data_IF_378804953873
#
_entry.id   IF_378804953873
#
_cell.length_a   1.000
_cell.length_b   1.000
_cell.length_c   1.000
_cell.angle_alpha   90.00
_cell.angle_beta   90.00
_cell.angle_gamma   90.00
#
_symmetry.space_group_name_H-M   'P 1'
#
loop_
_entity.id
_entity.type
_entity.pdbx_description
1 polymer ?
#
# COMPACT_ATOMS: atom_id res chain seq x y z
N UNK A 1 1.52 17.37 -15.03
CA UNK A 1 1.43 16.65 -12.81
C UNK A 1 0.16 16.45 -12.35
N UNK A 2 -0.05 15.94 -11.75
CA UNK A 2 -1.25 15.04 -10.95
C UNK A 2 -0.70 15.08 -9.82
N UNK A 3 -1.94 15.44 -8.86
CA UNK A 3 -1.99 15.26 -7.41
C UNK A 3 -3.17 14.29 -7.47
N UNK A 4 -2.66 13.41 -6.77
CA UNK A 4 -3.84 12.57 -5.95
C UNK A 4 -4.22 12.38 -4.58
N UNK A 5 -5.19 12.49 -4.23
CA UNK A 5 -5.70 12.07 -2.80
C UNK A 5 -6.44 10.88 -2.51
N UNK A 6 -6.45 9.99 -1.63
CA UNK A 6 -7.07 8.72 -1.35
C UNK A 6 -6.90 8.88 0.58
N UNK A 7 -8.20 8.22 0.32
CA UNK A 7 -8.54 8.36 1.96
C UNK A 7 -9.55 6.61 2.37
N UNK A 8 -9.24 5.66 3.16
CA UNK A 8 -9.61 4.71 3.32
C UNK A 8 -9.92 4.17 4.78
N UNK A 9 -11.16 3.99 5.05
CA UNK A 9 -11.57 3.99 6.63
C UNK A 9 -12.38 2.44 6.71
N UNK A 10 -12.33 1.97 7.45
CA UNK A 10 -12.61 0.37 8.22
C UNK A 10 -12.77 0.48 9.14
N UNK A 11 -14.19 -0.66 9.54
CA UNK A 11 -14.34 -0.04 11.11
C UNK A 11 -15.43 -1.63 11.14
N UNK A 12 -14.74 -2.17 11.78
CA UNK A 12 -15.60 -3.76 11.74
C UNK A 12 -15.81 -4.33 13.89
N UNK A 13 -16.73 -4.53 13.90
CA UNK A 13 -17.55 -4.42 15.27
C UNK A 13 -17.93 -5.64 15.41
N UNK A 14 -18.08 -6.53 16.63
CA UNK A 14 -18.51 -7.91 16.94
C UNK A 14 -19.05 -7.97 18.02
N UNK A 15 -20.18 -8.32 18.81
CA UNK A 15 -20.73 -8.64 20.29
C UNK A 15 -20.04 -7.21 20.79
N UNK A 16 -20.69 -5.92 20.55
CA UNK A 16 -19.82 -4.60 20.97
C UNK A 16 -18.88 -4.19 21.15
N UNK A 17 -17.52 -5.20 20.57
CA UNK A 17 -16.28 -4.86 21.04
C UNK A 17 -15.60 -4.65 19.17
N UNK A 18 -14.64 -3.42 18.81
CA UNK A 18 -14.48 -3.15 18.42
C UNK A 18 -12.95 -3.52 17.63
N UNK A 19 -13.60 -3.96 16.41
CA UNK A 19 -12.01 -5.33 16.11
C UNK A 19 -11.14 -4.37 15.22
N UNK A 20 -11.60 -3.81 14.44
CA UNK A 20 -10.90 -2.68 13.73
C UNK A 20 -11.81 -1.27 13.78
N UNK A 21 -10.76 -0.09 13.53
CA UNK A 21 -11.28 0.85 13.02
C UNK A 21 -9.90 2.12 13.37
N UNK A 22 -9.58 1.21 12.03
CA UNK A 22 -8.70 1.48 10.88
C UNK A 22 -8.72 2.80 10.10
N UNK A 23 -7.76 3.74 9.22
CA UNK A 23 -7.61 4.40 8.74
C UNK A 23 -5.92 5.02 8.15
N UNK A 24 -6.38 4.57 6.56
CA UNK A 24 -5.11 5.40 5.68
C UNK A 24 -5.52 6.36 5.25
N UNK A 25 -4.54 7.06 5.00
CA UNK A 25 -4.68 8.81 4.08
C UNK A 25 -3.41 8.83 3.55
N UNK A 26 -3.75 9.79 2.10
CA UNK A 26 -2.44 9.50 1.28
C UNK A 26 -2.69 10.90 0.43
N UNK A 27 -1.61 11.58 0.36
CA UNK A 27 -1.62 12.78 -0.72
C UNK A 27 -0.41 12.41 -1.74
N UNK A 28 -0.66 12.03 -3.03
CA UNK A 28 0.89 12.02 -3.69
C UNK A 28 0.42 13.18 -4.84
N UNK A 29 1.91 13.77 -5.06
CA UNK A 29 2.02 14.96 -6.12
C UNK A 29 2.81 13.68 -7.40
N UNK A 30 2.83 13.77 -8.73
CA UNK A 30 3.26 13.24 -9.25
C UNK A 30 3.53 14.47 -10.49
N UNK A 31 5.01 14.72 -10.66
CA UNK A 31 5.44 15.14 -12.44
C UNK A 31 6.22 14.26 -13.43
N UNK A 32 5.03 14.08 -14.52
CA UNK A 32 5.50 13.90 -15.11
C UNK A 32 6.88 14.15 -16.55
N UNK A 33 7.39 13.24 -16.82
CA UNK A 33 8.66 13.16 -18.11
C UNK A 33 8.25 12.73 -18.96
N UNK A 34 7.64 13.04 -19.68
CA UNK A 34 7.55 11.69 -20.95
C UNK A 34 6.37 10.62 -20.38
N UNK A 35 7.32 9.66 -20.27
CA UNK A 35 6.88 8.35 -19.67
C UNK A 35 7.07 8.16 -18.45
N UNK A 36 8.10 8.27 -17.88
CA UNK A 36 8.10 8.73 -16.46
C UNK A 36 7.91 9.69 -15.83
N UNK A 37 8.01 9.77 -13.54
CA UNK A 37 7.54 10.49 -13.45
C UNK A 37 8.41 10.75 -11.85
N UNK A 38 8.68 11.76 -11.43
CA UNK A 38 9.10 12.43 -9.93
C UNK A 38 7.77 11.92 -9.23
N UNK A 39 7.82 11.78 -8.29
CA UNK A 39 6.65 11.24 -7.26
C UNK A 39 7.22 12.05 -5.62
N UNK A 40 6.28 13.00 -4.99
CA UNK A 40 6.22 13.41 -3.41
C UNK A 40 5.08 12.64 -2.84
N UNK A 41 5.02 12.63 -1.63
CA UNK A 41 3.76 11.71 -0.94
C UNK A 41 3.94 12.06 0.64
N UNK A 42 3.06 12.60 1.41
CA UNK A 42 2.66 12.35 2.86
C UNK A 42 1.66 11.34 2.54
N UNK A 43 1.48 10.51 3.91
CA UNK A 43 0.48 9.24 4.43
C UNK A 43 0.63 9.96 5.79
N UNK A 44 -0.62 9.27 6.25
CA UNK A 44 -1.12 9.18 7.64
C UNK A 44 -1.97 7.90 7.86
N UNK A 45 -1.52 7.06 8.63
CA UNK A 45 -2.88 5.94 8.93
C UNK A 45 -2.64 5.51 10.48
N UNK A 46 -3.68 4.56 11.06
CA UNK A 46 -3.74 3.98 12.33
C UNK A 46 -4.34 2.88 12.08
N UNK A 47 -4.07 1.37 12.19
CA UNK A 47 -3.72 -0.16 12.28
C UNK A 47 -4.17 -0.85 13.77
N UNK A 48 -5.40 -0.73 14.02
CA UNK A 48 -5.48 -1.29 15.47
C UNK A 48 -4.62 -2.94 15.04
N UNK A 49 -5.02 -3.59 14.26
CA UNK A 49 -4.35 -4.72 14.16
C UNK A 49 -2.93 -5.38 14.05
N UNK A 50 -2.50 -3.70 13.52
CA UNK A 50 -1.27 -4.01 14.05
C UNK A 50 -0.37 -3.51 14.98
N UNK A 51 -1.38 -3.07 16.15
CA UNK A 51 -1.45 -2.55 17.26
C UNK A 51 -0.68 -0.93 16.98
N UNK A 52 -0.90 -0.62 15.84
CA UNK A 52 -0.14 0.29 15.64
C UNK A 52 -0.99 2.13 15.56
N UNK A 53 -0.70 3.08 16.65
CA UNK A 53 -1.64 4.04 17.25
C UNK A 53 -1.58 5.15 15.73
N UNK A 54 -0.63 5.40 15.39
CA UNK A 54 -0.48 5.68 14.39
C UNK A 54 0.82 5.64 13.59
N UNK A 55 0.60 5.99 12.45
CA UNK A 55 2.29 5.81 11.08
C UNK A 55 1.99 7.26 10.62
N UNK A 56 3.25 7.68 10.24
CA UNK A 56 3.42 8.92 9.65
C UNK A 56 4.63 9.06 8.94
N UNK A 57 3.77 9.23 6.94
CA UNK A 57 5.60 8.80 6.44
C UNK A 57 5.10 10.38 4.98
N UNK A 58 6.52 10.29 5.02
CA UNK A 58 6.84 11.82 4.00
C UNK A 58 7.46 11.19 3.32
N UNK A 59 7.64 11.15 1.57
CA UNK A 59 9.33 10.91 0.79
C UNK A 59 9.00 10.90 -0.34
N UNK A 60 10.06 10.29 -1.39
CA UNK A 60 9.58 10.95 -2.91
C UNK A 60 10.37 9.72 -3.49
N UNK A 61 10.04 10.06 -4.69
CA UNK A 61 11.13 8.72 -5.48
C UNK A 61 10.88 9.04 -7.02
N UNK A 62 11.23 8.39 -7.98
CA UNK A 62 10.94 8.47 -9.31
C UNK A 62 10.53 6.88 -9.68
N UNK A 63 9.95 6.82 -10.61
CA UNK A 63 9.50 6.15 -11.30
C UNK A 63 9.24 6.04 -13.01
N UNK A 64 9.86 4.54 -13.13
CA UNK A 64 9.98 4.67 -14.90
C UNK A 64 9.20 3.69 -15.56
N UNK A 65 8.70 4.02 -16.62
CA UNK A 65 7.77 3.41 -17.72
C UNK A 65 8.62 1.86 -18.28
N UNK A 66 8.97 0.88 -18.29
CA UNK A 66 10.15 -0.29 -18.38
C UNK A 66 9.26 -0.39 -19.83
N UNK A 67 7.75 -0.88 -19.89
CA UNK A 67 6.89 -1.53 -20.77
C UNK A 67 5.70 -1.24 -20.99
N UNK A 68 5.38 -0.58 -22.04
CA UNK A 68 4.00 -0.18 -22.28
C UNK A 68 3.12 -1.13 -23.86
N UNK A 69 2.11 -1.28 -23.77
CA UNK A 69 1.54 -1.60 -25.11
C UNK A 69 0.20 -1.85 -25.37
N UNK A 70 -0.90 -0.37 -26.18
CA UNK A 70 -1.82 0.03 -25.43
C UNK A 70 -2.19 0.23 -24.14
N UNK A 71 -2.85 -0.84 -23.56
CA UNK A 71 -3.65 -0.46 -22.12
C UNK A 71 -2.67 -0.97 -21.06
N UNK A 72 -1.83 -2.44 -21.57
CA UNK A 72 -0.52 -2.96 -20.53
C UNK A 72 0.42 -2.08 -20.14
N UNK A 73 0.79 -2.31 -18.90
CA UNK A 73 1.79 -1.58 -18.87
C UNK A 73 2.54 -1.99 -17.57
N UNK A 74 3.84 -1.62 -17.55
CA UNK A 74 4.96 -2.41 -16.48
C UNK A 74 5.90 -1.23 -15.93
N UNK A 75 6.06 -0.91 -14.90
CA UNK A 75 6.59 0.74 -13.97
C UNK A 75 7.08 -0.53 -13.24
N UNK A 76 8.56 -0.14 -12.88
CA UNK A 76 9.18 0.18 -11.87
C UNK A 76 9.81 1.43 -11.14
N UNK A 77 9.92 1.40 -9.60
CA UNK A 77 9.87 2.91 -9.26
C UNK A 77 10.86 2.36 -7.68
N UNK A 78 11.61 3.63 -7.71
CA UNK A 78 12.85 3.21 -6.48
C UNK A 78 12.64 5.05 -5.70
N UNK A 79 12.30 4.62 -4.23
CA UNK A 79 12.15 5.86 -3.47
C UNK A 79 12.85 5.91 -2.15
N UNK A 80 12.82 7.10 -1.53
CA UNK A 80 12.92 7.26 0.10
C UNK A 80 12.22 7.62 0.58
N UNK A 81 12.03 7.33 1.77
CA UNK A 81 11.07 8.14 2.77
C UNK A 81 11.40 8.13 4.34
N UNK A 82 10.91 8.92 4.77
CA UNK A 82 10.84 9.18 6.99
C UNK A 82 9.53 7.90 7.15
N UNK A 83 9.83 7.54 8.10
CA UNK A 83 8.74 7.20 8.95
C UNK A 83 8.77 7.26 10.13
N UNK A 84 7.49 8.25 10.61
CA UNK A 84 7.25 8.02 11.77
C UNK A 84 6.49 6.38 12.68
N UNK A 85 6.23 6.16 13.75
CA UNK A 85 5.32 4.75 14.16
C UNK A 85 5.31 5.10 15.21
N UNK A 86 3.83 5.41 15.74
CA UNK A 86 3.97 4.59 17.47
C UNK A 86 2.99 3.36 17.80
N UNK A 87 3.37 2.71 17.98
CA UNK A 87 2.80 1.30 18.78
C UNK A 87 2.46 1.08 20.12
N UNK A 88 1.23 0.36 20.07
CA UNK A 88 0.50 0.06 21.81
C UNK A 88 1.46 -0.90 22.02
N UNK A 89 1.89 -1.09 23.23
CA UNK A 89 2.78 -2.23 23.69
C UNK A 89 1.63 -2.70 24.56
N UNK A 90 2.08 -4.20 25.61
CA UNK A 90 1.10 -4.91 26.69
C UNK A 90 1.41 -3.25 27.98
N UNK A 91 0.33 -3.54 29.11
CA UNK A 91 0.64 -2.58 30.36
C UNK A 91 0.60 -1.09 29.99
N UNK A 92 -0.67 -0.14 29.12
CA UNK A 92 -0.47 1.07 28.88
C UNK A 92 0.93 1.51 28.43
N UNK A 93 1.71 0.93 27.73
CA UNK A 93 2.97 1.39 27.33
C UNK A 93 3.59 1.52 25.58
N UNK A 94 3.68 2.40 25.56
CA UNK A 94 3.69 3.04 23.58
C UNK A 94 5.74 2.73 23.35
N UNK A 95 5.81 2.24 22.22
CA UNK A 95 6.70 2.61 21.55
C UNK A 95 6.75 3.24 20.49
N UNK A 96 7.64 4.21 20.37
CA UNK A 96 7.93 5.19 18.91
C UNK A 96 8.99 4.86 18.44
N UNK A 97 8.71 4.84 17.36
CA UNK A 97 10.13 4.40 16.35
C UNK A 97 10.08 5.18 14.75
N UNK A 98 11.14 5.84 14.86
CA UNK A 98 11.35 6.60 13.96
C UNK A 98 13.00 6.19 12.68
N UNK A 99 12.41 5.67 11.56
CA UNK A 99 13.30 5.36 10.46
C UNK A 99 13.25 5.68 9.13
N UNK A 100 14.39 5.64 8.18
CA UNK A 100 14.26 6.17 6.85
C UNK A 100 14.50 4.88 5.91
N UNK A 101 13.40 4.77 5.28
CA UNK A 101 13.28 3.28 4.17
C UNK A 101 13.73 3.88 2.96
N UNK A 102 14.48 2.62 2.22
CA UNK A 102 14.58 2.06 0.63
C UNK A 102 13.26 1.92 0.47
N UNK A 103 12.64 2.05 -0.99
CA UNK A 103 11.36 1.85 -1.27
C UNK A 103 11.88 1.28 -2.83
N UNK A 104 11.95 0.20 -3.17
CA UNK A 104 11.64 -0.55 -4.38
C UNK A 104 10.32 -1.23 -4.89
N UNK A 105 9.37 -0.43 -5.92
CA UNK A 105 8.20 -1.11 -6.34
C UNK A 105 7.76 -1.14 -7.57
N UNK A 106 6.68 -2.25 -7.84
CA UNK A 106 6.25 -2.47 -9.23
C UNK A 106 4.89 -2.08 -9.26
N UNK A 107 4.60 -1.91 -10.15
CA UNK A 107 3.51 -1.93 -11.06
C UNK A 107 2.99 -2.31 -12.51
N UNK A 108 1.64 -3.30 -12.33
CA UNK A 108 1.43 -3.63 -13.68
C UNK A 108 0.46 -3.55 -13.67
N UNK A 109 -0.49 -3.30 -14.74
CA UNK A 109 -1.65 -3.49 -15.05
C UNK A 109 -1.55 -4.46 -16.71
N UNK A 110 -2.48 -5.97 -16.32
CA UNK A 110 -2.19 -6.75 -17.95
C UNK A 110 -3.53 -6.91 -17.94
N UNK A 111 -3.84 -6.80 -19.22
CA UNK A 111 -5.55 -7.49 -20.02
C UNK A 111 -5.24 -8.55 -20.59
N UNK A 112 -5.79 -9.44 -19.55
CA UNK A 112 -5.76 -10.90 -20.41
C UNK A 112 -6.56 -11.33 -21.15
N UNK A 113 -7.36 -10.42 -21.50
CA UNK A 113 -8.66 -10.55 -23.18
C UNK A 113 -9.74 -9.42 -22.53
N UNK A 114 -10.11 -8.65 -23.01
CA UNK A 114 -11.05 -7.36 -22.97
C UNK A 114 -11.98 -7.18 -22.01
N UNK A 115 -12.43 -8.48 -21.16
CA UNK A 115 -12.94 -8.44 -20.43
C UNK A 115 -12.67 -8.91 -18.81
N UNK A 116 -10.95 -9.23 -19.18
CA UNK A 116 -10.09 -9.69 -17.68
C UNK A 116 -8.89 -8.84 -17.71
N UNK A 117 -8.68 -7.80 -16.29
CA UNK A 117 -7.45 -7.76 -16.59
C UNK A 117 -6.67 -7.85 -14.98
N UNK A 118 -5.72 -7.65 -14.74
CA UNK A 118 -4.66 -7.87 -13.99
C UNK A 118 -3.67 -6.69 -13.39
N UNK A 119 -4.65 -6.44 -12.20
CA UNK A 119 -3.40 -5.28 -12.03
C UNK A 119 -2.92 -5.66 -10.34
N UNK A 120 -1.04 -4.97 -10.74
CA UNK A 120 -0.48 -5.79 -9.12
C UNK A 120 0.63 -4.68 -8.97
N UNK A 121 0.45 -4.38 -7.57
CA UNK A 121 1.44 -3.65 -7.05
C UNK A 121 2.16 -3.90 -6.35
N UNK A 122 3.35 -4.30 -6.43
CA UNK A 122 4.27 -5.19 -5.25
C UNK A 122 5.48 -3.45 -4.35
N UNK A 123 5.61 -3.46 -3.54
CA UNK A 123 6.19 -2.77 -2.39
C UNK A 123 7.11 -3.47 -1.77
N UNK A 124 8.60 -3.49 -1.89
CA UNK A 124 9.74 -4.01 -1.08
C UNK A 124 10.39 -2.58 -0.32
N UNK A 125 10.66 -2.58 0.96
CA UNK A 125 11.33 -1.56 1.76
C UNK A 125 12.09 -2.14 2.44
N UNK A 126 13.34 -1.45 2.63
CA UNK A 126 14.31 -2.00 3.41
C UNK A 126 14.79 -0.40 4.88
N UNK A 127 15.01 -0.83 5.90
CA UNK A 127 15.28 0.17 7.11
C UNK A 127 16.77 0.40 6.50
N UNK A 128 16.95 1.67 6.32
CA UNK A 128 18.33 2.27 5.87
C UNK A 128 19.39 2.01 7.07
N UNK A 129 18.98 2.26 8.53
CA UNK A 129 20.20 1.56 9.68
C UNK A 129 20.11 0.13 9.54
N UNK A 130 18.86 -0.66 9.61
CA UNK A 130 19.01 -2.05 9.68
C UNK A 130 18.57 -2.99 8.47
N UNK A 131 19.63 -3.39 8.11
CA UNK A 131 19.03 -3.72 6.48
C UNK A 131 18.23 -5.46 6.55
N UNK A 132 18.14 -6.06 8.32
CA UNK A 132 17.10 -7.27 8.22
C UNK A 132 16.00 -6.48 8.25
N UNK A 133 15.91 -5.29 8.63
CA UNK A 133 14.14 -4.85 8.63
C UNK A 133 13.37 -4.79 7.36
N UNK A 134 13.29 -5.67 7.12
CA UNK A 134 12.26 -5.15 5.44
C UNK A 134 10.71 -6.00 6.01
N UNK A 135 10.11 -4.88 4.66
CA UNK A 135 8.67 -4.99 4.52
C UNK A 135 8.29 -5.66 3.28
N UNK A 136 7.45 -6.59 2.68
CA UNK A 136 6.84 -6.90 1.47
C UNK A 136 5.29 -6.91 1.10
N UNK A 137 4.86 -5.69 0.31
CA UNK A 137 3.42 -5.83 0.34
C UNK A 137 3.15 -6.22 -1.38
N UNK A 138 2.41 -7.16 -1.34
CA UNK A 138 2.04 -7.44 -2.21
C UNK A 138 0.29 -7.14 -2.49
N UNK A 139 -0.12 -6.57 -3.67
CA UNK A 139 -1.19 -6.66 -3.67
C UNK A 139 -1.96 -6.38 -5.35
N UNK A 140 -2.28 -8.06 -5.90
CA UNK A 140 -3.26 -8.34 -7.25
C UNK A 140 -4.14 -8.15 -6.96
N UNK A 141 -4.93 -7.04 -7.89
CA UNK A 141 -6.38 -7.25 -8.17
C UNK A 141 -6.78 -8.27 -9.82
N UNK A 142 -7.72 -8.79 -9.58
CA UNK A 142 -7.93 -9.29 -10.94
C UNK A 142 -9.34 -8.46 -10.90
N UNK A 143 -9.65 -8.34 -12.55
CA UNK A 143 -10.74 -7.46 -12.48
C UNK A 143 -11.49 -8.26 -13.62
N UNK A 144 -13.03 -8.57 -13.76
CA UNK A 144 -14.03 -8.73 -14.23
C UNK A 144 -14.63 -7.39 -14.86
N UNK A 145 -14.78 -6.77 -16.68
CA UNK A 145 -15.26 -6.39 -16.62
C UNK A 145 -17.01 -6.78 -17.31
N UNK A 146 -17.63 -6.68 -17.08
CA UNK A 146 -19.40 -6.51 -17.43
C UNK A 146 -19.96 -5.30 -17.72
N UNK A 147 -19.61 -4.83 -18.73
CA UNK A 147 -20.58 -3.40 -19.84
C UNK A 147 -20.47 -2.68 -18.45
N UNK A 148 -21.79 -2.72 -17.33
CA UNK A 148 -21.68 -1.39 -16.57
C UNK A 148 -21.10 -1.95 -14.98
N UNK A 149 -20.79 -2.89 -14.90
CA UNK A 149 -20.39 -3.41 -13.46
C UNK A 149 -19.21 -4.20 -13.79
N UNK A 150 -17.97 -4.00 -12.74
CA UNK A 150 -16.44 -4.40 -12.51
C UNK A 150 -16.69 -5.41 -11.43
N UNK A 151 -16.54 -6.68 -11.55
CA UNK A 151 -16.43 -7.42 -10.30
C UNK A 151 -14.63 -7.59 -10.04
N UNK A 152 -14.45 -7.85 -8.74
CA UNK A 152 -12.87 -7.91 -8.31
C UNK A 152 -12.45 -8.72 -7.57
N UNK A 153 -11.01 -9.42 -7.57
CA UNK A 153 -10.83 -10.21 -6.28
C UNK A 153 -9.63 -9.49 -6.41
N UNK A 154 -9.43 -9.08 -4.51
CA UNK A 154 -8.16 -8.49 -4.44
C UNK A 154 -7.27 -9.38 -3.79
N UNK A 155 -6.02 -9.78 -3.30
CA UNK A 155 -5.27 -10.47 -2.39
C UNK A 155 -4.26 -9.08 -2.00
N UNK A 156 -4.45 -9.31 -0.71
CA UNK A 156 -3.00 -8.76 -0.17
C UNK A 156 -2.22 -9.23 0.63
N UNK A 157 -1.01 -9.08 0.64
CA UNK A 157 -0.13 -9.95 1.46
C UNK A 157 0.81 -9.00 2.22
N UNK A 158 1.10 -9.15 3.04
CA UNK A 158 2.28 -8.57 4.06
C UNK A 158 2.81 -9.01 4.61
N UNK A 159 4.00 -8.63 4.68
CA UNK A 159 5.19 -9.08 5.68
C UNK A 159 6.26 -7.92 5.90
N UNK A 160 6.36 -8.33 7.45
CA UNK A 160 7.59 -7.44 8.04
C UNK A 160 8.59 -8.93 8.96
N UNK A 161 10.03 -8.73 8.17
CA UNK A 161 11.04 -9.01 8.66
C UNK A 161 11.26 -9.31 10.36
N UNK A 162 10.98 -8.06 11.00
CA UNK A 162 11.28 -7.88 12.20
C UNK A 162 10.23 -6.84 12.69
N UNK A 163 8.99 -7.17 13.24
CA UNK A 163 7.97 -6.25 13.79
C UNK A 163 8.25 -5.78 15.23
N UNK A 164 8.21 -4.58 15.19
CA UNK A 164 8.62 -4.20 16.78
C UNK A 164 7.45 -4.65 18.27
N UNK A 165 6.33 -5.16 18.14
CA UNK A 165 6.36 -5.52 18.86
C UNK A 165 5.16 -6.78 18.58
N UNK A 166 4.72 -7.52 19.49
CA UNK A 166 4.04 -8.99 19.30
C UNK A 166 2.94 -9.12 18.37
N UNK A 167 3.25 -9.30 16.97
CA UNK A 167 2.36 -9.33 16.37
C UNK A 167 2.59 -10.42 14.96
N UNK A 168 1.73 -10.93 14.37
CA UNK A 168 2.32 -11.89 12.90
C UNK A 168 3.43 -11.27 11.61
N UNK A 169 4.35 -12.09 11.56
CA UNK A 169 4.98 -11.35 10.39
C UNK A 169 4.60 -11.45 9.36
N UNK A 170 3.84 -12.06 8.77
CA UNK A 170 3.19 -11.85 7.40
C UNK A 170 1.14 -11.87 8.13
N UNK A 171 0.80 -11.87 7.06
CA UNK A 171 -1.04 -11.59 6.74
C UNK A 171 -1.15 -11.62 5.21
N UNK A 172 -2.39 -12.20 5.13
CA UNK A 172 -3.04 -12.05 4.00
C UNK A 172 -4.63 -11.55 3.75
N UNK A 173 -5.38 -10.71 3.84
CA UNK A 173 -6.54 -9.83 3.65
C UNK A 173 -6.97 -10.62 1.51
N UNK A 174 -8.24 -10.81 1.84
CA UNK A 174 -8.69 -11.38 0.90
C UNK A 174 -9.97 -10.59 0.72
N UNK A 175 -10.51 -9.75 -0.19
CA UNK A 175 -11.09 -8.75 -0.99
C UNK A 175 -12.16 -9.16 -2.51
N UNK A 176 -13.22 -9.39 -2.05
CA UNK A 176 -14.24 -9.41 -3.14
C UNK A 176 -15.43 -7.78 -2.98
N UNK A 177 -14.94 -7.08 -4.28
CA UNK A 177 -15.64 -6.52 -4.22
C UNK A 177 -16.35 -5.86 -6.08
N UNK A 178 -16.64 -4.47 -5.91
CA UNK A 178 -17.59 -4.49 -7.47
C UNK A 178 -17.02 -3.14 -7.55
N UNK A 179 -17.29 -2.71 -8.64
CA UNK A 179 -17.47 -1.32 -9.42
C UNK A 179 -18.35 -0.95 -9.89
N UNK A 180 -18.94 0.45 -9.96
CA UNK A 180 -20.05 0.95 -11.36
C UNK A 180 -19.85 2.36 -11.95
N UNK A 181 -19.75 2.11 -12.99
CA UNK A 181 -19.61 3.29 -13.56
C UNK A 181 -21.06 3.58 -14.20
N UNK A 182 -21.05 4.93 -13.83
CA UNK A 182 -22.14 5.68 -13.62
C UNK A 182 -22.20 6.78 -14.91
#
# INVERSE_FOLDING_TARGET
SLVRMSLVYEYISEDKEILSNDWTGQIRYNKFFNKNSLFLFIQGSNVKSLKLDHRYLVGGGYRIRVKENKSNYFDLAAGFFYEDELYEKELNSQLSIYNYRYSFSSFSNFFINEKISLNTSIYYQINSKDFKDKRLFIDPRLYFDLVSLKIYLNVKYRHHSTPYVDILKSDTEYTFGFEIDL
#
